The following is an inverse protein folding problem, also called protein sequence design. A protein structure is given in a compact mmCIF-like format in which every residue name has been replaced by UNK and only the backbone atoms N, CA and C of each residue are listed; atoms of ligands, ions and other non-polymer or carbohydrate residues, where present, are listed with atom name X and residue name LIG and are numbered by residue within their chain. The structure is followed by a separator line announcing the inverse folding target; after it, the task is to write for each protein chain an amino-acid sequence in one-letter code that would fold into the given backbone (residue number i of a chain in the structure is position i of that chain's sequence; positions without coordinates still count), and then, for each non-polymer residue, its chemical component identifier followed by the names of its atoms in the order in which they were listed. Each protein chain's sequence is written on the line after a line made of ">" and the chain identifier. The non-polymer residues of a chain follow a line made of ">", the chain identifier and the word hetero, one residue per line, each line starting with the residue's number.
data_IF_833513190224
#
_entry.id   IF_833513190224
#
_cell.length_a   1.000
_cell.length_b   1.000
_cell.length_c   1.000
_cell.angle_alpha   90.00
_cell.angle_beta   90.00
_cell.angle_gamma   90.00
#
_symmetry.space_group_name_H-M   'P 1'
#
loop_
_entity.id
_entity.type
_entity.pdbx_description
1 polymer ?
#
# COMPACT_ATOMS: atom_id res chain seq x y z
N UNK A 1 -19.29 -24.58 5.37
CA UNK A 1 -18.86 -23.05 5.61
C UNK A 1 -18.29 -22.45 4.87
N UNK A 2 -18.02 -21.08 4.59
CA UNK A 2 -16.62 -20.64 3.97
C UNK A 2 -15.64 -20.08 4.79
N UNK A 3 -14.54 -20.81 4.59
CA UNK A 3 -13.39 -19.57 5.31
C UNK A 3 -12.33 -18.76 4.02
N UNK A 4 -11.73 -18.06 4.55
CA UNK A 4 -10.66 -16.95 4.21
C UNK A 4 -9.63 -17.10 4.65
N UNK A 5 -8.53 -17.26 3.76
CA UNK A 5 -7.25 -17.30 4.29
C UNK A 5 -6.14 -16.54 3.07
N UNK A 6 -5.54 -15.28 4.31
CA UNK A 6 -4.51 -14.25 3.72
C UNK A 6 -3.07 -15.07 3.15
N UNK A 7 -2.82 -15.05 2.03
CA UNK A 7 -1.67 -15.72 1.92
C UNK A 7 -0.64 -14.78 1.18
N UNK A 8 -0.90 -13.43 0.35
CA UNK A 8 -0.21 -12.46 0.59
C UNK A 8 -0.75 -10.86 0.84
N UNK A 9 0.48 -10.48 1.36
CA UNK A 9 0.50 -9.39 1.89
C UNK A 9 1.33 -8.24 0.78
N UNK A 10 0.79 -7.22 0.78
CA UNK A 10 1.55 -6.06 -0.27
C UNK A 10 1.51 -4.72 0.51
N UNK A 11 2.60 -3.68 0.71
CA UNK A 11 2.71 -2.17 0.90
C UNK A 11 2.78 -1.68 -0.08
N UNK A 12 1.34 -0.20 -0.37
CA UNK A 12 1.59 0.44 -1.76
C UNK A 12 2.15 1.79 -0.88
N UNK A 13 3.12 2.71 -1.42
CA UNK A 13 3.24 3.81 -0.68
C UNK A 13 2.90 4.29 -2.06
N UNK A 14 2.32 5.76 -2.20
CA UNK A 14 1.84 6.58 -2.86
C UNK A 14 2.45 8.15 -3.25
N UNK A 15 2.74 8.19 -3.75
CA UNK A 15 3.65 9.74 -3.55
C UNK A 15 2.77 11.06 -4.51
N UNK A 16 2.86 12.15 -4.47
CA UNK A 16 2.78 12.88 -4.87
C UNK A 16 3.84 13.64 -6.34
N UNK A 17 3.32 13.38 -7.44
CA UNK A 17 3.88 14.09 -8.37
C UNK A 17 3.53 14.35 -9.31
N UNK A 18 2.62 16.09 -8.88
CA UNK A 18 2.20 16.68 -8.87
C UNK A 18 0.26 16.53 -9.95
N UNK A 19 0.03 17.85 -10.64
CA UNK A 19 -1.09 17.25 -11.21
C UNK A 19 -1.59 17.27 -12.68
N UNK A 20 -2.48 16.33 -12.62
CA UNK A 20 -2.83 16.32 -14.36
C UNK A 20 -3.42 17.82 -14.87
N UNK A 21 -3.05 18.51 -15.84
CA UNK A 21 -3.42 19.92 -16.24
C UNK A 21 -5.17 19.97 -17.07
N UNK A 22 -5.81 18.42 -17.18
CA UNK A 22 -6.96 18.77 -18.04
C UNK A 22 -8.10 18.07 -17.25
N UNK A 23 -7.34 17.24 -16.34
CA UNK A 23 -8.54 16.58 -15.43
C UNK A 23 -8.41 17.78 -13.73
N UNK A 24 -7.41 17.97 -13.80
CA UNK A 24 -7.11 18.39 -12.16
C UNK A 24 -6.87 17.34 -11.32
N UNK A 25 -6.97 16.23 -11.65
CA UNK A 25 -6.04 15.36 -10.17
C UNK A 25 -5.14 14.69 -10.32
N UNK A 26 -4.44 14.71 -9.09
CA UNK A 26 -3.29 14.33 -8.66
C UNK A 26 -2.85 12.95 -9.24
N UNK A 27 -1.45 13.49 -9.68
CA UNK A 27 -0.49 12.07 -10.32
C UNK A 27 -0.24 12.06 -9.33
N UNK A 28 -0.15 10.21 -8.65
CA UNK A 28 0.87 9.51 -7.95
C UNK A 28 1.46 8.66 -8.19
N UNK A 29 2.67 8.97 -8.29
CA UNK A 29 3.33 7.38 -8.38
C UNK A 29 4.03 6.49 -7.34
N UNK A 30 3.56 5.08 -7.63
CA UNK A 30 3.37 3.98 -6.28
C UNK A 30 4.47 3.61 -6.22
N UNK A 31 4.75 3.18 -5.11
CA UNK A 31 6.04 1.95 -4.98
C UNK A 31 5.26 1.05 -4.44
N UNK A 32 5.89 -0.16 -4.72
CA UNK A 32 5.25 -1.58 -4.14
C UNK A 32 6.30 -2.45 -3.30
N UNK A 33 5.60 -2.94 -2.17
CA UNK A 33 6.82 -3.71 -1.34
C UNK A 33 6.15 -4.94 -1.28
N UNK A 34 6.54 -5.77 -1.74
CA UNK A 34 5.91 -6.96 -1.89
C UNK A 34 6.68 -8.04 -0.59
N UNK A 35 5.75 -9.04 -0.32
CA UNK A 35 6.40 -10.39 0.93
C UNK A 35 6.17 -9.68 1.93
N UNK A 36 4.78 -9.11 2.19
CA UNK A 36 4.83 -8.15 3.61
C UNK A 36 4.22 -9.40 4.59
N UNK A 37 4.81 -9.33 5.76
CA UNK A 37 4.22 -10.67 6.90
C UNK A 37 2.48 -9.90 6.84
N UNK A 38 1.83 -11.04 6.75
CA UNK A 38 0.51 -10.88 6.95
C UNK A 38 -0.01 -10.74 8.37
N UNK A 39 0.70 -10.81 9.03
CA UNK A 39 0.62 -10.47 10.49
C UNK A 39 1.00 -9.19 10.58
N UNK A 40 1.21 -8.66 9.87
CA UNK A 40 1.87 -7.39 10.02
C UNK A 40 0.46 -5.76 10.46
N UNK A 41 0.79 -5.02 11.40
CA UNK A 41 -0.56 -4.17 11.85
C UNK A 41 -0.61 -2.96 10.81
N UNK A 42 -1.52 -2.15 10.74
CA UNK A 42 -1.66 -0.91 9.99
C UNK A 42 -0.54 -0.03 10.71
N UNK A 43 -0.76 0.26 12.34
CA UNK A 43 0.35 1.23 12.48
C UNK A 43 2.02 0.72 12.42
N UNK A 44 2.30 -0.72 12.28
CA UNK A 44 3.83 -0.92 11.70
C UNK A 44 4.08 -0.78 10.54
N UNK A 45 2.80 -1.14 9.42
CA UNK A 45 2.97 -0.25 8.22
C UNK A 45 3.33 1.10 7.93
N UNK A 46 2.15 1.77 8.58
CA UNK A 46 2.14 3.00 8.49
C UNK A 46 3.46 3.93 8.91
N UNK A 47 3.78 3.23 10.27
CA UNK A 47 5.29 3.55 10.62
C UNK A 47 7.17 3.40 9.54
N UNK A 48 6.78 2.06 9.12
CA UNK A 48 7.20 1.84 8.26
C UNK A 48 7.58 3.01 6.72
N UNK A 49 5.74 2.83 6.46
CA UNK A 49 6.05 3.82 5.23
C UNK A 49 6.76 5.35 5.48
N UNK A 50 6.31 5.78 6.48
CA UNK A 50 6.97 7.35 7.39
C UNK A 50 8.11 7.28 7.23
N UNK A 51 8.99 6.07 7.84
CA UNK A 51 10.20 6.24 7.38
C UNK A 51 10.98 5.92 6.15
N UNK A 52 10.68 5.35 5.10
CA UNK A 52 11.00 5.08 3.36
C UNK A 52 10.66 6.11 3.09
N UNK A 53 9.18 6.76 3.17
CA UNK A 53 8.72 8.25 2.96
C UNK A 53 9.89 9.35 2.99
N UNK A 54 10.28 9.61 4.12
CA UNK A 54 11.35 10.60 4.59
C UNK A 54 12.69 10.49 3.86
N UNK A 55 13.11 9.39 3.12
CA UNK A 55 14.19 9.41 2.20
C UNK A 55 13.29 9.52 0.67
N UNK A 56 12.80 9.47 0.30
CA UNK A 56 12.32 9.87 -0.88
C UNK A 56 12.20 11.44 -1.54
N UNK A 57 12.31 11.63 -2.54
CA UNK A 57 12.19 13.25 -3.53
C UNK A 57 10.46 14.04 -3.28
N UNK A 58 9.68 13.25 -3.22
CA UNK A 58 8.08 13.40 -3.51
C UNK A 58 7.48 13.08 -2.19
N UNK A 59 6.47 14.13 -1.73
CA UNK A 59 5.39 14.04 -0.47
C UNK A 59 4.98 12.58 -0.71
N UNK A 60 5.07 12.12 0.62
CA UNK A 60 3.87 10.70 0.51
C UNK A 60 2.44 11.56 0.59
N UNK A 61 1.78 10.94 -0.48
CA UNK A 61 0.33 10.86 -0.42
C UNK A 61 -0.70 10.05 -0.28
N UNK A 62 -0.63 8.87 -0.14
CA UNK A 62 -0.78 7.46 0.40
C UNK A 62 -0.67 6.59 1.08
N UNK A 63 -1.17 5.78 1.70
CA UNK A 63 -0.30 4.29 2.55
C UNK A 63 -1.11 3.13 2.12
N UNK A 64 -1.33 2.33 1.61
CA UNK A 64 -2.40 1.27 1.25
C UNK A 64 -1.92 0.10 1.51
N UNK A 65 -2.70 -0.97 2.32
CA UNK A 65 -2.22 -2.76 2.70
C UNK A 65 -3.15 -2.95 1.00
N UNK A 66 -2.94 -3.90 0.67
CA UNK A 66 -3.24 -4.61 -0.65
C UNK A 66 -3.15 -6.37 -0.05
N UNK A 67 -3.97 -7.23 0.63
CA UNK A 67 -4.14 -8.50 1.09
C UNK A 67 -4.90 -9.14 -0.27
N UNK A 68 -4.25 -10.66 -0.92
CA UNK A 68 -4.60 -11.68 -1.43
C UNK A 68 -4.98 -12.57 -0.49
N UNK A 69 -6.46 -12.97 -0.54
CA UNK A 69 -7.14 -14.46 0.13
C UNK A 69 -7.50 -15.58 -0.54
N UNK A 70 -7.77 -16.59 -0.11
CA UNK A 70 -8.43 -17.37 -0.79
C UNK A 70 -9.57 -17.82 0.02
N UNK A 71 -10.38 -18.06 -0.76
CA UNK A 71 -11.76 -18.30 0.19
C UNK A 71 -11.72 -19.64 -0.38
N UNK A 72 -12.37 -20.44 0.70
CA UNK A 72 -12.55 -22.64 0.68
C UNK A 72 -13.79 -22.51 1.15
N UNK A 73 -14.80 -23.09 0.67
CA UNK A 73 -15.94 -23.91 0.96
C UNK A 73 -16.28 -25.25 0.88
N UNK A 74 -16.80 -25.79 2.44
CA UNK A 74 -16.88 -27.27 2.47
C UNK A 74 -17.74 -27.25 1.21
#
# INVERSE_FOLDING_TARGET
>A
MAMSHVYRTQLKIGFENGVNPDTNEVIVKRKTFNNIKTEATADQLYAVAQALASLQKLPLHEVERSDHSEIVGD
#
